data_IF_297979738415
#
_entry.id   IF_297979738415
#
_cell.length_a   1.000
_cell.length_b   1.000
_cell.length_c   1.000
_cell.angle_alpha   90.00
_cell.angle_beta   90.00
_cell.angle_gamma   90.00
#
_symmetry.space_group_name_H-M   'P 1'
#
loop_
_entity.id
_entity.type
_entity.pdbx_description
1 polymer ?
#
# COMPACT_ATOMS: atom_id res chain seq x y z
N UNK A 1 3.30 9.78 12.51
CA UNK A 1 2.36 9.09 14.05
C UNK A 1 2.87 9.05 14.76
N UNK A 2 4.10 8.16 15.37
CA UNK A 2 4.93 7.75 16.29
C UNK A 2 4.88 9.30 17.39
N UNK A 3 4.83 10.18 17.26
CA UNK A 3 5.27 11.60 18.28
C UNK A 3 3.83 11.83 19.04
N UNK A 4 2.77 11.54 18.21
CA UNK A 4 1.20 12.23 18.50
C UNK A 4 0.54 10.97 19.53
N UNK A 5 1.08 9.87 19.21
CA UNK A 5 0.00 8.72 19.45
C UNK A 5 0.60 9.05 21.18
N UNK A 6 -0.36 8.23 22.28
CA UNK A 6 0.13 7.76 23.68
C UNK A 6 1.07 6.54 23.83
N UNK A 7 1.48 6.25 24.89
CA UNK A 7 2.49 5.39 24.92
C UNK A 7 1.34 4.13 24.73
N UNK A 8 1.43 2.41 24.49
CA UNK A 8 0.13 1.67 24.12
C UNK A 8 -1.10 1.74 23.06
N UNK A 9 -1.04 3.10 22.50
CA UNK A 9 -1.57 3.27 21.47
C UNK A 9 -1.39 2.69 20.22
N UNK A 10 -2.31 1.99 19.34
CA UNK A 10 -2.30 1.40 18.00
C UNK A 10 -2.16 2.48 17.03
N UNK A 11 -1.23 2.11 15.92
CA UNK A 11 -1.47 2.70 14.41
C UNK A 11 -1.94 1.47 13.79
N UNK A 12 -3.06 1.83 12.69
CA UNK A 12 -3.30 1.09 11.79
C UNK A 12 -3.46 1.65 11.06
N UNK A 13 -3.02 1.29 9.50
CA UNK A 13 -2.82 1.52 8.03
C UNK A 13 -3.34 1.03 7.37
N UNK A 14 -4.60 1.32 6.20
CA UNK A 14 -5.29 0.14 5.45
C UNK A 14 -4.80 0.74 4.14
N UNK A 15 -3.55 0.37 3.27
CA UNK A 15 -3.34 0.86 2.13
C UNK A 15 -2.95 -0.29 1.22
N UNK A 16 -2.63 0.28 -0.32
CA UNK A 16 -2.32 -0.49 -1.14
C UNK A 16 -1.21 -1.28 -0.78
N UNK A 17 -0.69 -2.66 -1.22
CA UNK A 17 0.99 -3.12 -1.47
C UNK A 17 1.17 -4.08 -2.32
N UNK A 18 1.86 -5.66 -2.77
CA UNK A 18 1.81 -6.24 -3.14
C UNK A 18 1.40 -7.48 -3.72
N UNK A 19 0.46 -7.83 -4.27
CA UNK A 19 0.10 -9.22 -4.44
C UNK A 19 1.17 -10.09 -3.70
N UNK A 20 0.67 -11.08 -3.09
CA UNK A 20 1.81 -12.35 -3.10
C UNK A 20 1.86 -13.40 -3.69
N UNK A 21 1.17 -13.34 -4.99
CA UNK A 21 1.48 -14.63 -5.77
C UNK A 21 2.34 -14.09 -6.92
N UNK A 22 3.10 -14.52 -7.19
CA UNK A 22 4.31 -13.53 -8.39
C UNK A 22 3.23 -13.63 -9.51
N UNK A 23 2.71 -15.05 -10.30
CA UNK A 23 1.94 -14.62 -11.15
C UNK A 23 1.01 -13.43 -11.40
N UNK A 24 0.50 -13.43 -10.58
CA UNK A 24 -0.58 -12.44 -10.67
C UNK A 24 -0.08 -11.30 -10.59
N UNK A 25 1.32 -10.88 -9.26
CA UNK A 25 2.30 -9.31 -9.22
C UNK A 25 2.00 -8.96 -10.84
N UNK A 26 2.51 -9.52 -11.48
CA UNK A 26 2.92 -9.30 -12.60
C UNK A 26 2.00 -9.05 -13.80
N UNK A 27 1.11 -9.82 -13.79
CA UNK A 27 0.09 -9.27 -13.88
C UNK A 27 -0.84 -8.14 -13.74
N UNK A 28 -0.96 -7.59 -12.30
CA UNK A 28 -1.80 -7.02 -11.79
C UNK A 28 -0.81 -5.69 -11.94
N UNK A 29 0.57 -5.77 -11.62
CA UNK A 29 1.62 -4.62 -12.20
C UNK A 29 2.04 -4.32 -13.37
N UNK A 30 1.37 -5.28 -14.85
CA UNK A 30 2.25 -4.65 -15.79
C UNK A 30 1.02 -4.17 -16.32
N UNK A 31 -0.49 -5.51 -16.04
CA UNK A 31 -1.70 -5.08 -17.01
C UNK A 31 -2.50 -4.09 -16.59
N UNK A 32 -2.79 -4.30 -15.36
CA UNK A 32 -4.20 -2.99 -14.68
C UNK A 32 -3.37 -1.45 -14.64
N UNK A 33 -2.52 -1.26 -14.56
CA UNK A 33 -1.49 -0.37 -14.29
C UNK A 33 -0.81 0.54 -15.44
N UNK A 34 -0.78 -0.64 -16.56
CA UNK A 34 -1.02 0.38 -17.97
C UNK A 34 -1.96 0.53 -18.79
N UNK A 35 -3.39 -0.28 -18.49
CA UNK A 35 -4.15 0.00 -19.06
C UNK A 35 -5.52 0.99 -18.52
N UNK A 36 -5.34 1.30 -16.74
CA UNK A 36 -5.71 2.34 -16.41
C UNK A 36 -5.59 3.90 -17.06
N UNK A 37 -4.19 4.39 -17.27
CA UNK A 37 -3.98 5.23 -17.94
C UNK A 37 -4.70 5.59 -19.35
N UNK A 38 -4.70 4.47 -19.85
CA UNK A 38 -5.47 4.60 -21.35
C UNK A 38 -6.91 4.44 -21.37
N UNK A 39 -7.85 3.50 -19.94
CA UNK A 39 -9.03 3.84 -19.83
C UNK A 39 -9.16 5.13 -19.35
N UNK A 40 -8.24 5.59 -18.67
CA UNK A 40 -8.86 6.62 -17.97
C UNK A 40 -8.77 7.83 -18.84
N UNK A 41 -7.64 8.14 -19.65
CA UNK A 41 -7.68 9.26 -20.60
C UNK A 41 -9.35 8.82 -21.77
N UNK A 42 -9.83 7.94 -21.95
CA UNK A 42 -11.07 7.70 -22.65
C UNK A 42 -12.29 7.88 -22.16
N UNK A 43 -12.53 7.55 -20.72
CA UNK A 43 -13.54 7.83 -19.63
C UNK A 43 -13.46 9.27 -18.66
N UNK A 44 -12.28 9.08 -18.54
CA UNK A 44 -11.97 10.11 -16.84
C UNK A 44 -12.19 11.87 -17.50
N UNK A 45 -12.67 12.80 -16.62
CA UNK A 45 -12.58 14.58 -16.89
C UNK A 45 -10.85 14.15 -16.40
N UNK A 46 -10.34 13.29 -15.41
CA UNK A 46 -8.91 13.76 -15.38
C UNK A 46 -8.01 12.70 -15.36
N UNK A 47 -7.49 12.72 -16.01
CA UNK A 47 -6.61 11.72 -16.79
C UNK A 47 -5.24 11.16 -15.92
N UNK A 48 -4.91 12.31 -15.40
CA UNK A 48 -3.79 12.77 -14.75
C UNK A 48 -3.60 11.70 -13.34
N UNK A 49 -4.69 12.01 -12.79
CA UNK A 49 -4.72 11.53 -11.46
C UNK A 49 -5.07 10.11 -11.15
N UNK A 50 -5.50 9.39 -12.78
CA UNK A 50 -5.24 8.24 -12.17
C UNK A 50 -3.80 7.90 -12.94
N UNK A 51 -2.85 8.53 -14.01
CA UNK A 51 -1.95 8.32 -13.75
C UNK A 51 -1.18 8.33 -12.46
N UNK A 52 -1.26 9.15 -12.07
CA UNK A 52 -0.68 9.38 -10.69
C UNK A 52 -1.33 8.31 -9.67
N UNK A 53 -2.47 8.07 -9.46
CA UNK A 53 -2.78 6.64 -8.40
C UNK A 53 -1.92 5.47 -9.65
N UNK A 54 -1.18 5.39 -10.34
CA UNK A 54 -0.82 4.42 -11.05
C UNK A 54 0.82 4.19 -10.29
N UNK A 55 1.33 5.49 -10.50
CA UNK A 55 2.35 5.73 -9.93
C UNK A 55 2.72 5.52 -8.77
N UNK A 56 1.94 5.97 -8.33
CA UNK A 56 2.16 6.14 -6.21
C UNK A 56 1.70 4.65 -5.75
N UNK A 57 0.72 3.53 -6.19
CA UNK A 57 1.05 2.21 -6.05
C UNK A 57 2.08 1.57 -6.50
N UNK A 58 2.59 2.06 -7.15
CA UNK A 58 4.10 1.39 -7.59
C UNK A 58 5.62 1.87 -6.80
N UNK A 59 5.32 3.15 -6.85
CA UNK A 59 6.27 3.82 -5.40
C UNK A 59 6.01 2.62 -4.05
N UNK A 60 4.78 2.75 -3.81
CA UNK A 60 4.59 2.24 -2.56
C UNK A 60 5.22 1.21 -1.78
N UNK A 61 5.87 0.90 -0.93
CA UNK A 61 6.59 -0.22 0.02
C UNK A 61 5.67 -1.55 -0.10
N UNK A 62 5.82 -2.22 -0.25
CA UNK A 62 4.86 -3.74 -0.17
C UNK A 62 4.74 -3.74 1.28
N UNK A 63 4.76 -5.04 1.82
CA UNK A 63 3.72 -5.31 2.94
C UNK A 63 5.39 -5.46 4.44
N UNK A 64 6.39 -6.10 3.45
CA UNK A 64 7.34 -5.94 4.56
C UNK A 64 8.02 -4.66 4.58
N UNK A 65 8.54 -3.63 3.39
CA UNK A 65 8.65 -2.91 3.50
C UNK A 65 8.24 -1.67 4.50
N UNK A 66 6.89 -1.71 4.15
CA UNK A 66 6.30 -0.84 4.88
C UNK A 66 6.34 -1.09 6.68
N UNK A 67 6.62 -2.36 6.63
CA UNK A 67 6.80 -2.83 8.05
C UNK A 67 8.06 -2.76 9.13
N UNK A 68 9.23 -2.71 8.04
CA UNK A 68 10.14 -2.22 8.42
C UNK A 68 10.43 -0.73 8.71
N UNK A 69 9.83 0.39 8.10
CA UNK A 69 9.51 1.80 8.42
C UNK A 69 8.78 1.89 9.58
N UNK A 70 7.81 0.83 9.43
CA UNK A 70 7.16 1.26 10.70
C UNK A 70 7.80 0.70 12.17
N UNK A 71 8.48 0.01 11.78
CA UNK A 71 9.23 -0.62 13.41
C UNK A 71 10.42 0.44 12.87
N UNK A 72 11.01 0.83 12.47
CA UNK A 72 12.00 2.24 12.54
C UNK A 72 11.62 3.10 12.58
N UNK A 73 10.65 3.63 12.66
CA UNK A 73 10.11 4.75 13.64
C UNK A 73 9.42 5.09 15.12
N UNK A 74 10.08 3.36 15.40
CA UNK A 74 10.68 3.62 17.14
C UNK A 74 8.74 2.70 17.59
N UNK A 75 7.82 1.92 16.37
CA UNK A 75 6.63 0.99 16.67
C UNK A 75 6.98 -0.59 17.24
N UNK A 76 6.53 -1.25 17.92
CA UNK A 76 6.42 -2.37 17.81
C UNK A 76 5.59 -3.27 17.79
N UNK A 77 5.33 -4.77 17.56
CA UNK A 77 4.02 -5.60 17.12
C UNK A 77 3.65 -5.18 16.19
N UNK A 78 4.48 -5.05 15.21
CA UNK A 78 4.40 -4.91 13.65
C UNK A 78 3.92 -6.05 13.31
N UNK A 79 2.44 -5.94 12.39
CA UNK A 79 1.99 -7.18 11.79
C UNK A 79 1.11 -6.90 10.66
N UNK A 80 0.73 -7.46 9.78
CA UNK A 80 -0.18 -7.39 8.58
C UNK A 80 -1.32 -8.07 8.66
N UNK A 81 -2.60 -7.57 7.68
CA UNK A 81 -2.99 -8.65 7.35
C UNK A 81 -3.80 -8.38 5.47
N UNK A 82 -3.25 -9.36 4.83
CA UNK A 82 -3.43 -8.87 3.24
C UNK A 82 -5.16 -9.01 2.86
N UNK A 83 -5.42 -8.26 2.42
CA UNK A 83 -6.73 -8.26 1.65
C UNK A 83 -6.88 -8.74 -0.21
N UNK A 84 -7.37 -9.47 -0.55
CA UNK A 84 -7.70 -9.30 -1.61
C UNK A 84 -6.32 -9.60 -2.34
N UNK A 85 -5.45 -10.94 -1.66
CA UNK A 85 -4.11 -11.47 -2.32
C UNK A 85 -3.38 -10.67 -2.12
N UNK A 86 -3.44 -9.66 -1.31
CA UNK A 86 -2.32 -8.57 -1.09
C UNK A 86 -2.52 -7.22 -1.95
N UNK A 87 -3.30 -7.19 -2.57
CA UNK A 87 -3.62 -5.58 -3.60
C UNK A 87 -3.52 -4.82 -2.61
N UNK A 88 -4.14 -4.78 -1.25
CA UNK A 88 -4.42 -3.71 -0.14
C UNK A 88 -4.01 -4.76 0.78
N UNK A 89 -3.30 -4.15 2.21
CA UNK A 89 -2.94 -4.67 2.98
C UNK A 89 -2.64 -3.72 4.37
N UNK A 90 -3.45 -4.69 5.59
CA UNK A 90 -4.00 -3.73 7.06
C UNK A 90 -2.63 -3.66 7.89
N UNK A 91 -1.45 -3.03 8.11
CA UNK A 91 -0.60 -3.16 9.13
C UNK A 91 -1.39 -2.38 10.31
N UNK A 92 -0.62 -2.77 10.80
CA UNK A 92 -1.16 -2.74 12.81
C UNK A 92 0.29 -2.87 13.63
N UNK A 93 0.13 -1.72 14.31
CA UNK A 93 1.71 -1.84 15.69
C UNK A 93 1.35 -0.88 16.89
N UNK A 94 1.78 -0.74 17.73
CA UNK A 94 1.83 -0.51 19.54
C UNK A 94 3.20 0.26 19.43
N UNK A 95 2.74 1.47 19.92
CA UNK A 95 3.23 2.13 20.76
C UNK A 95 3.91 1.69 21.72
N UNK A 96 5.12 1.84 22.26
CA UNK A 96 5.78 1.04 23.56
C UNK A 96 4.96 2.04 24.44
#
# INVERSE_FOLDING_TARGET
MYRVVKPGGLLVVTEFSSPTFAPFRTIYTNYLMRALPAIARKTSSNPDAYIYLAESIRAWPDQKGLAAEISAAGWVDVTWKNLTGGVVAVHKARKP
#
